data_IF_414486924086
#
_entry.id   IF_414486924086
#
_cell.length_a   1.000
_cell.length_b   1.000
_cell.length_c   1.000
_cell.angle_alpha   90.00
_cell.angle_beta   90.00
_cell.angle_gamma   90.00
#
_symmetry.space_group_name_H-M   'P 1'
#
loop_
_entity.id
_entity.type
_entity.pdbx_description
1 polymer ?
#
# COMPACT_ATOMS: atom_id res chain seq x y z
N UNK A 1 31.04 -18.35 43.64
CA UNK A 1 29.76 -18.35 42.76
C UNK A 1 29.13 -16.65 42.51
N UNK A 2 29.04 -16.20 41.31
CA UNK A 2 28.67 -15.06 41.40
C UNK A 2 26.92 -14.89 40.53
N UNK A 3 26.40 -14.29 41.38
CA UNK A 3 25.08 -13.83 41.28
C UNK A 3 24.51 -13.58 40.39
N UNK A 4 24.03 -13.88 39.21
CA UNK A 4 23.78 -13.17 37.86
C UNK A 4 21.95 -12.26 38.57
N UNK A 5 21.87 -10.65 38.62
CA UNK A 5 21.16 -10.35 38.46
C UNK A 5 20.67 -10.29 37.47
N UNK A 6 18.97 -10.86 37.43
CA UNK A 6 18.72 -10.72 35.91
C UNK A 6 17.36 -9.54 36.11
N UNK A 7 18.15 -8.50 35.16
CA UNK A 7 17.15 -7.48 34.92
C UNK A 7 16.11 -7.42 33.87
N UNK A 8 15.07 -7.37 34.69
CA UNK A 8 14.24 -7.59 33.65
C UNK A 8 13.62 -6.37 32.65
N UNK A 9 13.55 -6.88 31.42
CA UNK A 9 13.28 -6.05 30.15
C UNK A 9 12.55 -4.97 30.74
N UNK A 10 12.19 -3.94 30.87
CA UNK A 10 11.81 -2.89 31.23
C UNK A 10 10.13 -2.76 29.22
N UNK A 11 9.09 -2.87 30.16
CA UNK A 11 8.34 -2.80 29.41
C UNK A 11 7.73 -1.74 28.28
N UNK A 12 8.64 -1.19 27.72
CA UNK A 12 8.68 0.42 27.29
C UNK A 12 9.33 0.44 25.55
N UNK A 13 9.83 -0.62 25.58
CA UNK A 13 11.15 -0.24 23.85
C UNK A 13 10.43 -1.19 22.84
N UNK A 14 8.96 -1.35 22.74
CA UNK A 14 8.48 -1.63 21.36
C UNK A 14 8.50 0.02 20.56
N UNK A 15 8.75 0.74 20.52
CA UNK A 15 8.49 2.38 19.61
C UNK A 15 8.25 1.47 18.30
N UNK A 16 6.85 1.55 18.03
CA UNK A 16 6.33 1.32 17.08
C UNK A 16 7.39 1.26 15.66
N UNK A 17 7.56 0.29 14.73
CA UNK A 17 8.56 0.64 14.03
C UNK A 17 8.13 1.28 12.52
N UNK A 18 8.07 2.42 12.94
CA UNK A 18 7.08 3.30 11.59
C UNK A 18 8.12 2.81 10.42
N UNK A 19 7.74 1.44 9.53
CA UNK A 19 8.07 1.55 8.37
C UNK A 19 8.11 3.02 7.33
N UNK A 20 9.16 3.22 6.81
CA UNK A 20 9.03 4.30 5.61
C UNK A 20 8.89 3.45 4.61
N UNK A 21 8.22 3.28 3.93
CA UNK A 21 8.44 2.80 2.47
C UNK A 21 8.28 4.23 1.60
N UNK A 22 8.88 4.52 0.85
CA UNK A 22 9.32 4.96 -0.62
C UNK A 22 7.97 4.09 -1.65
N UNK A 23 6.76 5.14 -1.84
CA UNK A 23 5.95 4.56 -3.11
C UNK A 23 7.08 4.57 -4.56
N UNK A 24 6.52 3.89 -5.87
CA UNK A 24 7.28 4.32 -6.92
C UNK A 24 7.53 5.49 -7.17
N UNK A 25 8.73 6.15 -7.64
CA UNK A 25 8.66 7.41 -8.30
C UNK A 25 8.14 7.46 -9.70
N UNK A 26 6.96 8.61 -9.44
CA UNK A 26 6.17 8.81 -10.81
C UNK A 26 6.51 10.40 -11.62
N UNK A 27 7.19 10.06 -12.70
CA UNK A 27 7.39 11.04 -13.07
C UNK A 27 6.37 12.18 -13.90
N UNK A 28 6.13 13.10 -13.25
CA UNK A 28 5.10 14.18 -13.54
C UNK A 28 5.69 15.56 -14.87
N UNK A 29 4.67 15.40 -15.45
CA UNK A 29 4.44 16.55 -16.68
C UNK A 29 3.07 17.30 -15.94
N UNK A 30 3.89 18.26 -15.26
CA UNK A 30 2.63 19.22 -14.70
C UNK A 30 0.85 19.04 -15.17
N UNK A 31 -0.20 19.20 -14.38
CA UNK A 31 -1.44 19.57 -14.54
C UNK A 31 -1.70 20.69 -12.94
N UNK A 32 -2.24 21.75 -13.53
CA UNK A 32 -2.56 23.29 -12.78
C UNK A 32 -2.78 23.15 -11.71
N UNK A 33 -4.18 22.41 -10.49
CA UNK A 33 -4.57 21.83 -9.22
C UNK A 33 -4.09 20.78 -8.74
N UNK A 34 -5.23 21.14 -7.30
CA UNK A 34 -4.09 21.22 -5.85
C UNK A 34 -3.12 20.07 -5.66
N UNK A 35 -2.40 19.66 -6.11
CA UNK A 35 -1.22 19.00 -4.90
C UNK A 35 -1.27 17.39 -5.45
N UNK A 36 -0.38 17.07 -5.82
CA UNK A 36 -0.29 15.68 -5.91
C UNK A 36 -0.64 14.63 -5.33
N UNK A 37 -1.86 14.54 -4.96
CA UNK A 37 -2.58 13.55 -4.08
C UNK A 37 -2.30 12.14 -4.15
N UNK A 38 -0.96 11.53 -4.52
CA UNK A 38 -0.50 10.39 -5.57
C UNK A 38 -1.78 9.22 -5.25
N UNK A 39 -1.80 9.16 -3.73
CA UNK A 39 -2.35 7.96 -3.28
C UNK A 39 -4.08 8.23 -3.20
N UNK A 40 -4.74 7.99 -4.12
CA UNK A 40 -6.09 7.93 -4.00
C UNK A 40 -6.97 7.09 -3.15
N UNK A 41 -6.76 6.08 -2.99
CA UNK A 41 -7.08 4.95 -1.83
C UNK A 41 -6.07 3.87 -1.25
N UNK A 42 -6.14 3.48 0.17
CA UNK A 42 -5.16 2.38 0.43
C UNK A 42 -5.81 1.58 1.04
N UNK A 43 -5.76 0.32 1.33
CA UNK A 43 -5.98 -0.51 2.05
C UNK A 43 -5.41 -1.84 2.65
N UNK A 44 -5.58 -2.92 4.01
CA UNK A 44 -4.80 -3.24 4.35
C UNK A 44 -5.72 -4.71 4.84
N UNK A 45 -4.72 -5.85 4.22
CA UNK A 45 -5.59 -6.97 4.61
C UNK A 45 -4.56 -7.70 5.62
N UNK A 46 -4.49 -8.67 6.16
CA UNK A 46 -3.73 -9.43 7.04
C UNK A 46 -2.27 -9.70 6.46
N UNK A 47 -2.49 -9.89 4.98
CA UNK A 47 -1.10 -10.19 4.17
C UNK A 47 -0.83 -9.05 3.25
N UNK A 48 -1.72 -8.63 2.89
CA UNK A 48 -1.11 -7.53 1.75
C UNK A 48 -1.64 -6.00 2.43
N UNK A 49 -0.74 -5.38 1.90
CA UNK A 49 -1.10 -3.66 1.56
C UNK A 49 -1.64 -3.23 -0.35
N UNK A 50 -2.59 -2.58 -0.36
CA UNK A 50 -3.27 -2.61 -1.52
C UNK A 50 -3.28 -1.16 -1.51
N UNK A 51 -2.75 -0.33 -2.50
CA UNK A 51 -2.69 1.12 -2.58
C UNK A 51 -2.36 1.59 -4.26
N UNK A 52 -3.75 2.43 -4.62
CA UNK A 52 -3.89 3.20 -5.57
C UNK A 52 -3.22 4.44 -5.82
N UNK A 53 -2.23 4.23 -6.87
CA UNK A 53 -1.29 5.58 -7.38
C UNK A 53 -1.90 5.77 -8.51
N UNK A 54 -2.32 6.93 -8.89
CA UNK A 54 -3.10 7.21 -10.01
C UNK A 54 -4.09 6.42 -9.81
N UNK A 55 -3.20 5.90 -11.62
CA UNK A 55 -4.83 4.97 -12.69
C UNK A 55 -3.67 3.32 -11.89
N UNK A 56 -3.14 3.14 -11.26
CA UNK A 56 -2.28 2.14 -11.00
C UNK A 56 -2.53 1.50 -9.82
N UNK A 57 -2.82 0.24 -9.41
CA UNK A 57 -2.99 -0.47 -8.26
C UNK A 57 -1.72 -1.14 -8.06
N UNK A 58 -1.41 -0.92 -6.77
CA UNK A 58 -0.32 -1.77 -6.50
C UNK A 58 -0.55 -2.72 -5.27
N UNK A 59 -0.08 -3.80 -5.29
CA UNK A 59 -0.05 -4.79 -3.96
C UNK A 59 0.95 -5.32 -3.43
N UNK A 60 1.42 -5.01 -2.23
CA UNK A 60 2.55 -5.05 -1.90
C UNK A 60 2.38 -6.37 0.13
N UNK A 61 3.57 -7.84 -0.60
CA UNK A 61 2.59 -7.99 1.13
C UNK A 61 3.17 -7.52 2.32
N UNK A 62 2.47 -8.01 3.17
CA UNK A 62 3.23 -7.66 4.46
C UNK A 62 3.37 -9.33 5.27
N UNK A 63 4.38 -8.72 6.65
CA UNK A 63 4.77 -7.45 6.97
C UNK A 63 6.01 -6.55 6.07
N UNK A 64 6.99 -7.80 4.79
CA UNK A 64 8.50 -7.37 4.04
C UNK A 64 7.90 -6.00 3.11
N UNK A 65 6.32 -5.93 3.31
CA UNK A 65 6.68 -4.64 2.07
C UNK A 65 7.34 -4.85 0.53
N UNK A 66 6.96 -5.91 -0.05
CA UNK A 66 7.62 -6.46 -1.67
C UNK A 66 6.23 -6.10 -2.10
N UNK A 67 6.42 -5.51 -3.39
CA UNK A 67 5.95 -5.10 -4.56
C UNK A 67 5.66 -6.75 -5.14
N UNK A 68 4.33 -7.33 -5.22
CA UNK A 68 4.08 -8.43 -5.55
C UNK A 68 3.40 -7.95 -7.01
N UNK A 69 2.34 -7.28 -6.95
CA UNK A 69 1.36 -7.42 -8.25
C UNK A 69 1.22 -5.64 -8.82
N UNK A 70 1.69 -5.07 -9.62
CA UNK A 70 0.66 -4.35 -10.38
C UNK A 70 0.10 -4.24 -11.37
N UNK A 71 -1.16 -3.31 -11.06
CA UNK A 71 -2.72 -3.88 -12.18
C UNK A 71 -2.34 -2.37 -12.38
N UNK A 72 -2.52 -2.53 -13.88
CA UNK A 72 -2.56 -1.10 -14.97
C UNK A 72 -4.15 -1.24 -15.53
N UNK A 73 -4.62 -0.34 -15.80
CA UNK A 73 -5.72 -0.10 -16.48
C UNK A 73 -5.37 -1.19 -17.86
N UNK A 74 -6.23 -2.05 -18.91
CA UNK A 74 -6.31 -2.28 -20.07
C UNK A 74 -6.08 -1.62 -21.33
N UNK A 75 -6.99 -0.37 -20.90
CA UNK A 75 -7.17 0.56 -21.64
C UNK A 75 -6.90 2.06 -21.17
N UNK A 76 -6.58 3.28 -22.00
CA UNK A 76 -6.85 4.51 -21.58
C UNK A 76 -8.00 5.14 -20.40
N UNK A 77 -8.28 4.47 -19.47
CA UNK A 77 -9.33 4.47 -18.86
C UNK A 77 -9.08 4.53 -17.28
N UNK A 78 -8.56 5.24 -16.70
CA UNK A 78 -8.17 5.23 -15.23
C UNK A 78 -9.61 4.90 -14.20
N UNK A 79 -8.36 4.01 -13.11
CA UNK A 79 -9.10 3.13 -12.05
C UNK A 79 -10.12 4.21 -11.28
N UNK A 80 -11.20 3.96 -11.42
CA UNK A 80 -12.30 4.53 -10.84
C UNK A 80 -12.49 4.69 -8.83
N UNK A 81 -11.91 3.09 -8.69
CA UNK A 81 -11.63 2.30 -7.32
C UNK A 81 -11.77 1.19 -7.15
N UNK A 82 -11.38 0.83 -6.06
CA UNK A 82 -11.03 -0.75 -5.86
C UNK A 82 -11.51 -1.12 -4.40
N UNK A 83 -11.56 -2.30 -3.91
CA UNK A 83 -12.01 -2.86 -2.75
C UNK A 83 -11.09 -4.15 -2.81
N UNK A 84 -11.02 -4.57 -1.30
CA UNK A 84 -10.17 -5.61 -1.09
C UNK A 84 -10.85 -6.35 -0.22
N UNK A 85 -11.14 -7.61 -0.26
CA UNK A 85 -12.06 -8.66 0.52
C UNK A 85 -11.27 -9.92 0.72
N UNK A 86 -10.35 -9.98 1.51
CA UNK A 86 -9.51 -11.14 2.24
C UNK A 86 -8.66 -11.39 0.90
N UNK A 87 -8.63 -12.53 -0.30
CA UNK A 87 -7.81 -12.05 -0.86
C UNK A 87 -8.08 -12.40 -2.70
N UNK A 88 -9.25 -11.69 -2.71
CA UNK A 88 -10.10 -11.05 -3.31
C UNK A 88 -10.18 -9.52 -3.43
N UNK A 89 -9.27 -8.85 -4.95
CA UNK A 89 -8.85 -7.55 -5.15
C UNK A 89 -9.91 -7.26 -6.40
N UNK A 90 -11.32 -6.32 -6.07
CA UNK A 90 -12.11 -5.83 -6.95
C UNK A 90 -11.52 -4.49 -7.70
N UNK A 91 -11.64 -4.65 -8.68
CA UNK A 91 -11.16 -3.14 -9.61
C UNK A 91 -12.36 -2.68 -10.15
N UNK A 92 -12.58 -1.08 -9.91
CA UNK A 92 -13.55 -0.58 -11.33
C UNK A 92 -12.73 0.04 -12.07
N UNK A 93 -12.86 0.32 -13.15
CA UNK A 93 -12.16 1.69 -14.07
C UNK A 93 -13.36 2.54 -14.53
N UNK A 94 -13.24 3.19 -14.85
CA UNK A 94 -13.81 4.63 -15.42
C UNK A 94 -14.96 4.53 -16.94
N UNK A 95 -14.57 3.07 -17.45
CA UNK A 95 -15.11 2.52 -18.53
C UNK A 95 -16.35 1.73 -17.98
N UNK A 96 -16.53 1.41 -16.65
CA UNK A 96 -17.58 0.88 -16.61
C UNK A 96 -17.09 -1.19 -15.97
N UNK A 97 -16.19 -0.86 -16.81
CA UNK A 97 -15.35 -2.47 -16.83
C UNK A 97 -15.14 -2.51 -15.41
N UNK A 98 -15.21 -4.47 -14.65
CA UNK A 98 -14.58 -4.40 -13.27
C UNK A 98 -13.51 -5.64 -13.55
N UNK A 99 -13.12 -5.63 -13.18
CA UNK A 99 -11.20 -6.70 -12.72
C UNK A 99 -11.72 -7.40 -11.22
N UNK A 100 -11.40 -8.90 -10.95
CA UNK A 100 -11.55 -9.47 -10.20
C UNK A 100 -9.99 -10.50 -9.89
#
# INVERSE_FOLDING_TARGET
MPIISAVSPTREDEASKRLFVKLPEINYTFDPFPGPTLIHRAQCTRFHFVVQVMDTIHVYSLPDFVLMLELRPPTMTGVRSFDVAYDLLVVSYSDGQIHL
#
